data_IF_125683227266
#
_entry.id   IF_125683227266
#
_cell.length_a   1.000
_cell.length_b   1.000
_cell.length_c   1.000
_cell.angle_alpha   90.00
_cell.angle_beta   90.00
_cell.angle_gamma   90.00
#
_symmetry.space_group_name_H-M   'P 1'
#
loop_
_entity.id
_entity.type
_entity.pdbx_description
1 polymer ?
#
# COMPACT_ATOMS: atom_id res chain seq x y z
N UNK A 1 -7.17 17.23 9.62
CA UNK A 1 -7.79 18.39 8.59
C UNK A 1 -6.51 19.49 8.90
N UNK A 2 -5.85 19.47 9.02
CA UNK A 2 -4.55 21.02 8.49
C UNK A 2 -4.08 20.50 6.96
N UNK A 3 -3.49 19.63 6.74
CA UNK A 3 -3.31 19.28 5.53
C UNK A 3 -3.78 19.55 4.29
N UNK A 4 -4.92 19.44 4.14
CA UNK A 4 -6.25 19.86 3.00
C UNK A 4 -6.12 21.32 3.20
N UNK A 5 -6.16 22.32 4.11
CA UNK A 5 -6.53 23.51 4.12
C UNK A 5 -5.10 24.22 3.91
N UNK A 6 -3.72 23.67 4.33
CA UNK A 6 -2.33 24.04 4.15
C UNK A 6 -2.43 23.65 2.66
N UNK A 7 -2.69 22.61 2.00
CA UNK A 7 -3.11 22.58 0.64
C UNK A 7 -3.39 23.58 -0.34
N UNK A 8 -4.75 23.62 0.24
CA UNK A 8 -5.52 25.09 -0.36
C UNK A 8 -4.86 26.44 -0.57
N UNK A 9 -4.40 26.50 0.66
CA UNK A 9 -3.73 28.09 0.88
C UNK A 9 -2.13 27.83 -0.12
N UNK A 10 -1.31 27.03 -0.07
CA UNK A 10 -0.35 27.01 -0.67
C UNK A 10 -0.68 26.90 -2.40
N UNK A 11 -1.70 26.54 -2.84
CA UNK A 11 -2.12 26.73 -4.09
C UNK A 11 -2.77 28.01 -4.35
N UNK A 12 -2.92 28.96 -3.06
CA UNK A 12 -3.84 30.10 -3.32
C UNK A 12 -5.47 30.07 -4.01
N UNK A 13 -6.05 28.46 -3.85
CA UNK A 13 -7.30 28.94 -4.22
C UNK A 13 -8.15 28.15 -2.63
N UNK A 14 -9.53 28.19 -3.05
CA UNK A 14 -10.49 27.60 -2.37
C UNK A 14 -10.67 25.86 -2.62
N UNK A 15 -11.01 25.75 -1.27
CA UNK A 15 -11.38 24.06 -1.45
C UNK A 15 -12.32 23.64 -2.40
N UNK A 16 -13.32 24.40 -2.65
CA UNK A 16 -13.59 24.27 -3.74
C UNK A 16 -14.02 24.25 -5.07
N UNK A 17 -12.90 25.02 -5.37
CA UNK A 17 -11.79 24.97 -6.72
C UNK A 17 -10.60 24.23 -6.79
N UNK A 18 -10.53 23.36 -5.67
CA UNK A 18 -9.53 22.21 -5.44
C UNK A 18 -9.33 21.68 -6.79
N UNK A 19 -8.74 21.41 -7.84
CA UNK A 19 -8.49 19.97 -8.93
C UNK A 19 -7.09 19.36 -9.06
N UNK A 20 -7.26 18.57 -8.14
CA UNK A 20 -5.92 18.05 -7.68
C UNK A 20 -5.15 16.94 -8.66
N UNK A 21 -4.20 16.94 -9.71
CA UNK A 21 -3.71 15.61 -10.42
C UNK A 21 -3.49 14.69 -9.53
N UNK A 22 -3.37 13.61 -9.86
CA UNK A 22 -3.38 12.31 -9.43
C UNK A 22 -2.72 11.96 -8.45
N UNK A 23 -1.14 12.48 -8.50
CA UNK A 23 0.03 12.87 -7.79
C UNK A 23 -0.07 13.39 -6.77
N UNK A 24 -0.99 14.42 -6.79
CA UNK A 24 -1.59 14.97 -5.58
C UNK A 24 -2.44 14.54 -4.78
N UNK A 25 -3.22 14.08 -4.67
CA UNK A 25 -4.12 13.10 -4.38
C UNK A 25 -3.03 12.08 -3.57
N UNK A 26 -2.37 11.90 -4.48
CA UNK A 26 -1.70 10.49 -4.14
C UNK A 26 -0.93 10.74 -2.93
N UNK A 27 -0.04 12.17 -2.58
CA UNK A 27 0.42 12.41 -1.37
C UNK A 27 -0.56 12.82 -0.55
N UNK A 28 -1.39 13.68 -0.16
CA UNK A 28 -2.59 13.81 0.37
C UNK A 28 -3.21 12.45 1.03
N UNK A 29 -3.13 11.74 0.61
CA UNK A 29 -4.26 10.56 0.87
C UNK A 29 -3.60 9.41 0.82
N UNK A 30 -2.36 9.08 1.31
CA UNK A 30 -2.03 7.88 0.15
C UNK A 30 -1.95 7.36 1.72
N UNK A 31 -1.46 6.14 1.65
CA UNK A 31 -0.70 5.19 2.20
C UNK A 31 1.40 5.44 2.80
N UNK A 32 1.59 6.39 1.76
CA UNK A 32 2.19 6.72 1.56
C UNK A 32 3.05 7.42 2.87
N UNK A 33 2.53 8.76 3.31
CA UNK A 33 2.27 9.20 4.50
C UNK A 33 2.15 8.95 5.63
N UNK A 34 1.41 7.68 5.77
CA UNK A 34 1.56 6.64 6.96
C UNK A 34 2.21 5.73 7.26
N UNK A 35 2.98 5.29 6.25
CA UNK A 35 4.22 4.40 5.47
C UNK A 35 5.28 4.81 6.60
N UNK A 36 5.66 6.18 5.82
CA UNK A 36 6.83 7.18 6.04
C UNK A 36 6.85 7.49 7.45
N UNK A 37 5.50 7.73 8.38
CA UNK A 37 5.58 7.97 9.71
C UNK A 37 6.16 6.51 10.36
N UNK A 38 5.22 5.12 9.86
CA UNK A 38 5.57 3.86 10.62
C UNK A 38 7.37 3.44 10.44
N UNK A 39 7.95 3.69 9.31
CA UNK A 39 9.00 3.63 8.94
C UNK A 39 9.90 4.35 9.69
N UNK A 40 9.92 5.60 9.85
CA UNK A 40 10.61 6.27 10.98
C UNK A 40 10.19 5.83 12.40
N UNK A 41 9.67 5.55 12.87
CA UNK A 41 9.36 4.65 14.24
C UNK A 41 9.94 3.36 14.48
N UNK A 42 9.99 2.68 13.31
CA UNK A 42 10.87 1.46 13.41
C UNK A 42 12.34 1.93 13.71
N UNK A 43 12.80 3.03 13.26
CA UNK A 43 13.93 3.61 12.64
C UNK A 43 14.55 4.26 14.30
N UNK A 44 13.97 4.71 15.23
CA UNK A 44 14.04 4.86 16.39
C UNK A 44 14.54 3.69 16.94
N UNK A 45 13.94 1.97 17.16
CA UNK A 45 14.30 1.25 17.31
C UNK A 45 15.44 0.38 16.58
N UNK A 46 15.71 0.60 15.58
CA UNK A 46 16.67 0.02 14.37
C UNK A 46 17.32 1.47 13.99
N UNK A 47 18.28 2.23 13.81
CA UNK A 47 18.64 3.26 13.22
C UNK A 47 19.45 2.92 12.16
N UNK A 48 19.71 1.16 11.97
CA UNK A 48 20.87 0.87 10.68
C UNK A 48 19.19 0.22 9.30
N UNK A 49 17.99 0.31 10.30
CA UNK A 49 16.95 0.23 9.04
C UNK A 49 17.07 1.26 8.13
N UNK A 50 17.95 1.80 6.80
CA UNK A 50 18.52 2.72 6.26
C UNK A 50 17.23 2.69 4.99
N UNK A 51 16.34 1.40 4.56
CA UNK A 51 15.52 1.71 3.24
C UNK A 51 14.24 0.75 3.60
N UNK A 52 13.46 0.97 3.05
CA UNK A 52 11.95 0.09 3.17
C UNK A 52 12.76 -1.27 2.31
N UNK A 53 13.80 -1.36 1.01
CA UNK A 53 14.65 -2.61 0.84
C UNK A 53 15.24 -3.22 2.07
N UNK A 54 15.12 -3.06 3.22
CA UNK A 54 15.91 -3.79 4.51
C UNK A 54 14.56 -4.45 5.06
N UNK A 55 13.53 -4.26 4.62
CA UNK A 55 12.28 -5.08 4.99
C UNK A 55 11.57 -6.15 4.17
N UNK A 56 12.11 -5.59 2.92
CA UNK A 56 11.66 -6.56 1.62
C UNK A 56 12.38 -7.87 1.35
N UNK A 57 11.39 -8.85 1.22
CA UNK A 57 11.79 -10.40 0.79
C UNK A 57 11.84 -11.23 2.25
N UNK A 58 11.32 -10.78 3.04
CA UNK A 58 11.04 -11.18 4.42
C UNK A 58 10.77 -13.02 4.37
N UNK A 59 11.23 -13.98 5.13
CA UNK A 59 10.96 -15.34 5.02
C UNK A 59 9.92 -15.40 6.18
N UNK A 60 10.89 -14.80 7.24
CA UNK A 60 10.12 -14.88 8.74
C UNK A 60 9.43 -13.46 9.31
N UNK A 61 8.73 -13.52 10.44
CA UNK A 61 8.13 -12.59 11.00
C UNK A 61 9.39 -11.62 11.54
N UNK A 62 9.40 -9.89 11.53
CA UNK A 62 10.28 -9.16 12.11
C UNK A 62 10.09 -8.31 13.65
N UNK A 63 10.16 -8.59 14.49
CA UNK A 63 9.89 -7.88 15.84
C UNK A 63 11.03 -6.59 15.77
N UNK A 64 10.45 -5.60 15.74
CA UNK A 64 10.89 -4.00 15.84
C UNK A 64 10.59 -3.50 16.82
N UNK A 65 10.82 -3.09 18.02
CA UNK A 65 10.34 -2.68 19.30
C UNK A 65 9.03 -3.34 19.59
N UNK A 66 7.58 -2.27 19.17
CA UNK A 66 6.70 -2.80 19.79
C UNK A 66 5.66 -3.20 18.05
N UNK A 67 6.71 -3.06 16.70
CA UNK A 67 5.91 -3.28 16.08
C UNK A 67 6.86 -4.72 15.32
N UNK A 68 5.52 -5.69 15.09
CA UNK A 68 6.00 -6.53 14.02
C UNK A 68 5.60 -6.81 12.48
N UNK A 69 6.68 -7.02 11.88
CA UNK A 69 6.57 -6.68 10.37
C UNK A 69 6.55 -8.23 9.76
N UNK A 70 5.58 -8.47 9.26
CA UNK A 70 5.30 -9.61 8.39
C UNK A 70 5.61 -9.90 7.58
N UNK A 71 6.22 -11.18 6.61
CA UNK A 71 6.62 -11.70 5.02
C UNK A 71 5.48 -11.60 4.75
N UNK A 72 5.42 -11.20 3.16
CA UNK A 72 4.69 -10.96 2.29
C UNK A 72 3.21 -11.48 2.50
N UNK A 73 3.60 -13.09 2.65
CA UNK A 73 2.29 -13.95 2.87
C UNK A 73 1.52 -13.77 3.89
N UNK A 74 1.85 -13.32 4.88
CA UNK A 74 1.18 -13.37 6.42
C UNK A 74 0.18 -12.32 6.54
N UNK A 75 -0.23 -11.20 5.26
CA UNK A 75 -1.21 -10.60 5.25
C UNK A 75 -2.01 -10.73 3.24
N UNK A 76 -0.39 -10.74 2.57
CA UNK A 76 -1.06 -10.34 0.93
C UNK A 76 -0.56 -11.78 0.50
N UNK A 77 -0.99 -12.91 1.07
CA UNK A 77 -1.44 -14.52 0.38
C UNK A 77 -2.40 -14.42 -0.62
N UNK A 78 -1.97 -14.64 -1.95
CA UNK A 78 -3.48 -14.56 -3.23
C UNK A 78 -3.63 -13.37 -3.89
N UNK A 79 -2.52 -12.43 -3.71
CA UNK A 79 -2.41 -10.98 -4.56
C UNK A 79 -1.45 -11.62 -5.53
N UNK A 80 -1.55 -10.68 -6.81
CA UNK A 80 -0.85 -11.42 -8.46
C UNK A 80 -0.05 -10.58 -8.56
N UNK A 81 0.80 -10.42 -7.11
CA UNK A 81 2.13 -9.58 -7.24
C UNK A 81 2.83 -9.83 -6.30
N UNK A 82 4.11 -8.83 -6.10
CA UNK A 82 4.72 -9.11 -4.54
C UNK A 82 5.58 -10.03 -3.97
N UNK A 83 5.54 -11.09 -5.11
CA UNK A 83 5.71 -12.29 -5.21
C UNK A 83 5.07 -13.28 -3.81
N UNK A 84 3.81 -13.20 -3.37
CA UNK A 84 3.33 -13.74 -2.18
C UNK A 84 2.68 -15.09 -3.11
N UNK A 85 2.65 -16.11 -2.19
CA UNK A 85 2.19 -17.59 -2.78
C UNK A 85 0.69 -17.27 -3.24
N UNK A 86 0.65 -18.11 -4.56
CA UNK A 86 -0.68 -17.59 -5.36
C UNK A 86 -0.70 -19.42 -6.42
N UNK A 87 -0.36 -20.45 -6.07
CA UNK A 87 -0.64 -21.41 -6.55
C UNK A 87 -1.46 -22.49 -6.09
N UNK A 88 -2.42 -22.00 -5.15
CA UNK A 88 -3.23 -22.70 -4.51
C UNK A 88 -2.55 -23.27 -3.19
N UNK A 89 -1.77 -23.42 -3.01
CA UNK A 89 -1.49 -23.74 -1.62
C UNK A 89 -1.73 -22.60 -0.91
N UNK A 90 -1.89 -22.82 0.72
CA UNK A 90 -2.07 -21.69 2.03
C UNK A 90 -0.97 -22.37 2.91
N UNK A 91 0.28 -21.09 2.86
CA UNK A 91 1.65 -21.22 4.33
C UNK A 91 1.04 -21.30 5.43
N UNK A 92 1.42 -21.78 6.32
CA UNK A 92 1.25 -21.60 7.52
C UNK A 92 1.41 -20.53 8.36
N UNK A 93 1.85 -19.30 8.00
CA UNK A 93 2.01 -18.03 8.12
C UNK A 93 1.03 -16.95 7.54
N UNK A 94 0.21 -17.31 6.70
CA UNK A 94 -0.62 -16.68 6.19
C UNK A 94 -1.95 -16.75 7.11
N UNK A 95 -2.02 -15.63 7.70
CA UNK A 95 -3.20 -14.93 8.31
C UNK A 95 -4.40 -14.12 7.66
N UNK A 96 -3.76 -14.27 6.41
CA UNK A 96 -5.15 -13.48 5.89
C UNK A 96 -4.63 -13.86 3.63
N UNK A 97 -6.32 -14.51 3.25
CA UNK A 97 -5.77 -14.68 1.59
C UNK A 97 -6.74 -13.31 1.36
N UNK A 98 -6.39 -13.09 0.27
CA UNK A 98 -6.68 -12.04 -1.07
C UNK A 98 -7.60 -13.04 -2.08
N UNK A 99 -8.58 -12.95 -2.09
CA UNK A 99 -9.64 -13.50 -3.14
C UNK A 99 -9.86 -12.08 -4.25
N UNK A 100 -9.10 -11.37 -5.15
CA UNK A 100 -9.07 -10.60 -5.78
C UNK A 100 -9.59 -10.65 -7.17
N UNK A 101 -11.35 -11.09 -6.93
CA UNK A 101 -11.49 -11.53 -8.33
C UNK A 101 -13.04 -10.63 -8.69
N UNK A 102 -12.14 -8.72 -9.21
CA UNK A 102 -12.87 -7.84 -9.33
C UNK A 102 -13.99 -8.01 -9.80
N UNK A 103 -14.94 -8.44 -10.38
CA UNK A 103 -16.06 -8.94 -10.67
C UNK A 103 -17.03 -7.58 -11.71
N UNK A 104 -16.20 -6.37 -11.13
CA UNK A 104 -16.68 -4.89 -11.69
C UNK A 104 -15.58 -4.41 -12.83
N UNK A 105 -14.36 -5.52 -12.88
CA UNK A 105 -13.18 -5.00 -14.45
C UNK A 105 -13.58 -5.87 -15.44
N UNK A 106 -14.99 -6.58 -15.63
CA UNK A 106 -14.91 -7.26 -16.86
C UNK A 106 -16.25 -6.75 -17.34
N UNK A 107 -17.18 -5.79 -17.19
CA UNK A 107 -18.03 -5.11 -18.03
C UNK A 107 -17.54 -4.71 -18.96
N UNK A 108 -16.48 -4.08 -19.75
CA UNK A 108 -15.84 -3.65 -20.86
C UNK A 108 -15.43 -4.44 -21.74
N UNK A 109 -15.40 -5.66 -21.60
CA UNK A 109 -14.91 -6.63 -23.01
C UNK A 109 -15.91 -7.75 -24.01
N UNK A 110 -16.97 -7.27 -23.91
CA UNK A 110 -17.87 -7.32 -24.92
C UNK A 110 -18.35 -6.25 -25.43
N UNK A 111 -18.45 -6.17 -26.86
CA UNK A 111 -18.74 -5.14 -27.88
C UNK A 111 -17.45 -5.05 -29.22
N UNK A 112 -16.32 -5.05 -29.06
CA UNK A 112 -15.36 -4.90 -30.14
C UNK A 112 -14.95 -6.04 -31.03
N UNK A 113 -15.80 -7.11 -31.45
CA UNK A 113 -15.30 -7.82 -32.41
C UNK A 113 -16.79 -8.40 -33.04
N UNK A 114 -17.24 -7.58 -33.88
CA UNK A 114 -17.76 -7.76 -35.43
C UNK A 114 -17.98 -6.46 -36.04
N UNK A 115 -17.15 -6.71 -37.04
CA UNK A 115 -17.23 -6.15 -38.79
C UNK A 115 -15.76 -6.12 -39.01
#
# INVERSE_FOLDING_TARGET
MAALQDFTIARGTTFSKLCPNISEVMELTRPFAWRDVVFRQLQKYKPDLLSLTDLSGLKEPRLVGDILVLPIDGFGMGQRHSNSTSDGSTPEDAYVQHKFQGSWKDEKKSNETEI
#
